data_IF_155768851911
#
_entry.id   IF_155768851911
#
_cell.length_a   1.000
_cell.length_b   1.000
_cell.length_c   1.000
_cell.angle_alpha   90.00
_cell.angle_beta   90.00
_cell.angle_gamma   90.00
#
_symmetry.space_group_name_H-M   'P 1'
#
loop_
_entity.id
_entity.type
_entity.pdbx_description
1 polymer ?
#
# COMPACT_ATOMS: atom_id res chain seq x y z
N UNK A 1 -7.70 63.70 69.14
CA UNK A 1 -7.39 63.21 67.68
C UNK A 1 -7.09 61.94 67.32
N UNK A 2 -8.07 60.99 67.20
CA UNK A 2 -7.67 59.71 66.67
C UNK A 2 -7.24 59.30 64.98
N UNK A 3 -6.30 58.75 64.28
CA UNK A 3 -6.16 58.88 63.47
C UNK A 3 -6.70 57.09 63.07
N UNK A 4 -7.43 57.16 62.18
CA UNK A 4 -7.71 55.57 61.50
C UNK A 4 -7.03 55.55 60.37
N UNK A 5 -5.93 54.11 60.62
CA UNK A 5 -5.28 53.39 59.74
C UNK A 5 -6.10 52.68 58.74
N UNK A 6 -6.50 53.17 57.30
CA UNK A 6 -7.12 51.37 56.54
C UNK A 6 -5.78 50.95 55.76
N UNK A 7 -6.13 49.99 56.39
CA UNK A 7 -5.69 48.63 55.43
C UNK A 7 -6.15 47.91 54.57
N UNK A 8 -5.39 48.58 53.13
CA UNK A 8 -6.08 47.96 51.80
C UNK A 8 -5.18 46.82 51.50
N UNK A 9 -6.48 45.39 52.27
CA UNK A 9 -6.03 44.21 51.34
C UNK A 9 -6.33 43.64 50.14
N UNK A 10 -4.74 43.91 49.23
CA UNK A 10 -4.93 43.68 47.99
C UNK A 10 -4.92 41.79 48.09
N UNK A 11 -6.18 41.46 47.43
CA UNK A 11 -5.96 39.84 46.89
C UNK A 11 -5.87 39.98 45.63
N UNK A 12 -4.64 38.92 45.81
CA UNK A 12 -3.71 38.38 44.76
C UNK A 12 -4.38 37.12 44.10
N UNK A 13 -5.18 37.33 43.29
CA UNK A 13 -6.38 36.45 42.71
C UNK A 13 -5.18 35.40 41.27
N UNK A 14 -4.54 34.64 41.92
CA UNK A 14 -3.06 33.95 41.40
C UNK A 14 -4.05 33.34 40.32
N UNK A 15 -4.51 33.36 39.23
CA UNK A 15 -5.03 32.55 38.17
C UNK A 15 -3.90 31.32 37.99
N UNK A 16 -4.27 30.47 37.68
CA UNK A 16 -3.65 29.20 37.75
C UNK A 16 -3.76 28.99 35.84
N UNK A 17 -3.58 29.46 35.03
CA UNK A 17 -3.40 29.47 33.62
C UNK A 17 -2.49 27.39 33.69
N UNK A 18 -3.65 26.60 33.68
CA UNK A 18 -2.87 24.87 33.33
C UNK A 18 -2.62 25.49 31.92
N UNK A 19 -1.59 25.49 31.44
CA UNK A 19 -1.33 25.32 30.05
C UNK A 19 -1.60 23.75 30.10
N UNK A 20 -2.43 23.50 29.10
CA UNK A 20 -2.36 21.82 28.54
C UNK A 20 -0.92 21.90 27.64
N UNK A 21 -0.01 21.20 28.20
CA UNK A 21 1.64 20.62 27.30
C UNK A 21 0.56 19.83 26.29
N UNK A 22 0.88 20.21 25.37
CA UNK A 22 0.07 19.42 24.11
C UNK A 22 1.38 18.30 23.92
N UNK A 23 0.85 16.98 24.44
CA UNK A 23 2.00 15.67 24.65
C UNK A 23 2.39 15.71 23.18
N UNK A 24 4.17 15.60 23.23
CA UNK A 24 4.81 15.91 21.81
C UNK A 24 3.81 13.80 21.10
N UNK A 25 3.52 14.58 19.88
CA UNK A 25 3.23 13.55 18.59
C UNK A 25 3.79 12.27 18.66
N UNK A 26 3.04 11.22 18.70
CA UNK A 26 3.59 9.75 18.80
C UNK A 26 4.29 9.55 17.44
N UNK A 27 5.64 8.99 17.73
CA UNK A 27 6.05 8.53 16.00
C UNK A 27 6.20 7.20 15.77
N UNK A 28 5.46 7.13 14.63
CA UNK A 28 5.01 5.76 13.80
C UNK A 28 5.75 5.49 12.75
N UNK A 29 6.83 4.38 12.34
CA UNK A 29 7.17 3.86 11.86
C UNK A 29 6.70 2.96 11.14
N UNK A 30 6.56 3.49 9.74
CA UNK A 30 6.06 2.63 8.53
C UNK A 30 7.05 2.04 7.67
N UNK A 31 7.30 0.81 7.27
CA UNK A 31 7.93 0.00 6.39
C UNK A 31 7.17 0.46 4.98
N UNK A 32 7.74 0.32 3.77
CA UNK A 32 7.23 0.25 2.61
C UNK A 32 8.71 0.29 1.50
N UNK A 33 8.23 -0.89 0.55
CA UNK A 33 9.11 -1.06 -0.60
C UNK A 33 9.77 -0.14 -1.71
N UNK A 34 9.04 1.42 -1.76
CA UNK A 34 9.07 1.98 -2.40
C UNK A 34 8.11 2.16 -4.11
N UNK A 35 6.93 1.24 -3.64
CA UNK A 35 6.29 0.57 -4.25
C UNK A 35 5.63 1.77 -5.51
N UNK A 36 4.60 1.68 -6.18
CA UNK A 36 3.76 2.14 -7.19
C UNK A 36 2.96 3.74 -6.11
N UNK A 37 3.01 4.95 -7.29
CA UNK A 37 2.83 6.23 -6.35
C UNK A 37 1.08 5.85 -6.16
N UNK A 38 0.52 5.17 -6.86
CA UNK A 38 -0.58 5.10 -6.51
C UNK A 38 -1.67 4.57 -4.98
N UNK A 39 -0.26 3.28 -4.74
CA UNK A 39 -0.65 2.39 -3.35
C UNK A 39 -0.14 3.19 -2.32
N UNK A 40 0.33 3.86 -2.29
CA UNK A 40 1.18 5.40 -1.39
C UNK A 40 0.59 6.93 -1.62
N UNK A 41 -0.86 7.06 -2.64
CA UNK A 41 -1.34 8.31 -2.68
C UNK A 41 -2.17 8.67 -1.25
N UNK A 42 -2.87 7.57 -0.81
CA UNK A 42 -3.61 7.72 0.38
C UNK A 42 -2.94 8.15 1.56
N UNK A 43 -1.20 7.76 1.92
CA UNK A 43 -0.55 8.10 2.49
C UNK A 43 0.16 9.34 2.41
N UNK A 44 0.24 10.03 1.16
CA UNK A 44 0.88 11.07 0.76
C UNK A 44 -0.54 11.98 1.21
N UNK A 45 -1.19 11.83 1.06
CA UNK A 45 -2.18 12.71 1.32
C UNK A 45 -2.81 12.70 2.71
N UNK A 46 -2.35 11.97 3.72
CA UNK A 46 -2.52 11.81 5.00
C UNK A 46 -1.48 12.74 5.41
N UNK A 47 -0.25 12.37 5.24
CA UNK A 47 1.06 13.77 5.34
C UNK A 47 0.61 14.93 5.15
N UNK A 48 0.38 15.41 3.48
CA UNK A 48 0.06 16.52 3.29
C UNK A 48 -0.81 17.15 3.97
N UNK A 49 -2.01 16.54 4.30
CA UNK A 49 -2.94 17.18 4.98
C UNK A 49 -3.43 17.18 6.59
N UNK A 50 -2.10 16.83 6.89
CA UNK A 50 -2.04 16.58 8.29
C UNK A 50 -3.30 15.99 9.33
N UNK A 51 -3.30 14.73 8.30
CA UNK A 51 -4.60 13.69 9.13
C UNK A 51 -3.81 13.12 10.21
N UNK A 52 -2.87 12.76 10.19
CA UNK A 52 -1.47 12.11 11.07
C UNK A 52 -1.52 12.94 12.02
N UNK A 53 -1.31 14.21 12.11
CA UNK A 53 -0.89 15.24 12.76
C UNK A 53 -2.33 14.96 14.32
N UNK A 54 -3.37 15.46 13.25
CA UNK A 54 -4.80 16.02 13.90
C UNK A 54 -5.13 14.44 14.89
N UNK A 55 -4.67 13.33 14.62
CA UNK A 55 -4.39 12.23 15.87
C UNK A 55 -3.73 12.14 16.65
N UNK A 56 -2.40 12.80 16.82
CA UNK A 56 -1.90 13.41 17.74
C UNK A 56 -0.26 12.11 17.49
N UNK A 57 -0.48 11.86 15.92
CA UNK A 57 0.44 11.25 15.02
C UNK A 57 1.67 11.46 14.93
N UNK A 58 2.99 11.58 14.58
CA UNK A 58 3.72 11.53 13.59
C UNK A 58 4.13 10.44 12.36
N UNK A 59 4.21 10.47 11.43
CA UNK A 59 4.16 9.27 10.73
C UNK A 59 5.83 9.31 9.63
N UNK A 60 7.01 8.34 10.14
CA UNK A 60 7.56 8.37 9.25
C UNK A 60 7.98 7.18 8.33
N UNK A 61 7.75 7.19 6.53
CA UNK A 61 8.05 5.89 5.87
C UNK A 61 9.75 6.00 5.83
N UNK A 62 9.71 4.36 6.04
CA UNK A 62 11.45 4.31 5.87
C UNK A 62 11.16 2.61 4.36
N UNK A 63 11.91 2.96 3.79
CA UNK A 63 11.95 2.54 2.55
C UNK A 63 13.11 1.19 2.32
N UNK A 64 12.47 0.24 2.19
CA UNK A 64 13.18 -1.20 2.47
C UNK A 64 13.57 -1.35 0.65
N UNK A 65 14.60 -2.28 0.30
CA UNK A 65 14.74 -2.73 -0.54
C UNK A 65 14.22 -4.35 -0.77
N UNK A 66 13.53 -4.57 -0.09
CA UNK A 66 13.13 -6.02 -0.28
C UNK A 66 11.97 -6.24 1.37
N UNK A 67 10.95 -7.36 0.64
CA UNK A 67 9.66 -8.05 1.76
C UNK A 67 10.10 -8.37 2.99
N UNK A 68 11.21 -9.42 3.15
CA UNK A 68 12.02 -10.00 4.19
C UNK A 68 12.56 -9.14 4.80
N UNK A 69 13.48 -8.03 4.43
CA UNK A 69 13.97 -7.64 5.31
C UNK A 69 12.92 -6.49 5.82
N UNK A 70 11.90 -5.93 5.67
CA UNK A 70 10.57 -5.32 6.11
C UNK A 70 10.11 -5.94 7.42
N UNK A 71 9.72 -7.31 7.08
CA UNK A 71 9.42 -8.01 7.85
C UNK A 71 9.98 -8.56 9.01
N UNK A 72 11.44 -8.99 8.62
CA UNK A 72 12.27 -8.46 10.25
C UNK A 72 12.25 -7.85 11.25
N UNK A 73 12.45 -6.80 10.48
CA UNK A 73 12.06 -4.85 11.13
C UNK A 73 10.92 -4.94 12.03
N UNK A 74 10.08 -5.10 11.08
CA UNK A 74 8.79 -4.95 11.91
C UNK A 74 8.61 -6.41 13.26
N UNK A 75 9.08 -7.88 13.21
CA UNK A 75 8.60 -8.78 13.88
C UNK A 75 9.93 -8.06 14.96
N UNK A 76 11.02 -7.59 14.87
CA UNK A 76 12.13 -6.74 15.94
C UNK A 76 11.20 -5.48 16.34
N UNK A 77 10.29 -5.05 15.98
CA UNK A 77 9.31 -3.59 16.65
C UNK A 77 10.47 -2.13 16.37
N UNK A 78 11.16 -2.95 15.13
CA UNK A 78 11.64 -1.74 14.52
C UNK A 78 10.69 -0.88 13.91
N UNK A 79 9.93 -1.19 12.95
CA UNK A 79 8.40 -1.14 12.55
C UNK A 79 7.85 -1.14 13.45
N UNK A 80 6.39 0.00 13.32
CA UNK A 80 4.96 0.12 13.73
C UNK A 80 3.96 -0.80 12.39
N UNK A 81 4.41 -0.60 11.65
CA UNK A 81 3.56 -0.95 10.52
C UNK A 81 4.25 -1.56 9.22
N UNK A 82 4.06 -2.34 8.29
CA UNK A 82 4.21 -2.39 6.62
C UNK A 82 3.06 -2.63 5.59
N UNK A 83 3.53 -2.10 4.59
CA UNK A 83 2.67 -1.78 3.39
C UNK A 83 2.35 -3.35 2.52
N UNK A 84 2.99 -4.42 2.74
CA UNK A 84 3.26 -5.36 2.27
C UNK A 84 1.89 -6.47 2.50
N UNK A 85 0.60 -6.71 1.91
CA UNK A 85 -0.59 -7.64 2.64
C UNK A 85 -0.29 -8.82 2.07
N UNK A 86 -0.20 -9.19 1.03
CA UNK A 86 -0.94 -10.66 0.18
C UNK A 86 0.80 -11.54 0.88
N UNK A 87 2.24 -10.63 0.75
CA UNK A 87 3.48 -11.43 2.02
C UNK A 87 3.45 -11.50 3.47
N UNK A 88 2.23 -10.44 3.73
CA UNK A 88 2.03 -10.91 5.52
C UNK A 88 1.26 -12.19 5.50
N UNK A 89 0.19 -12.23 4.67
CA UNK A 89 -0.60 -12.62 4.55
C UNK A 89 0.25 -14.52 4.01
N UNK A 90 0.85 -14.27 3.67
CA UNK A 90 2.26 -15.82 3.58
C UNK A 90 2.67 -15.99 4.89
N UNK A 91 2.97 -15.23 5.41
CA UNK A 91 3.60 -14.81 6.55
C UNK A 91 2.62 -15.58 7.97
N UNK A 92 1.80 -14.92 7.94
CA UNK A 92 0.62 -15.53 9.18
C UNK A 92 0.23 -16.76 9.26
N UNK A 93 -0.08 -17.02 7.79
CA UNK A 93 -0.75 -18.37 7.23
C UNK A 93 0.47 -19.89 8.13
N UNK A 94 1.84 -19.51 7.72
CA UNK A 94 3.09 -20.18 8.30
C UNK A 94 3.43 -20.02 9.83
N UNK A 95 2.24 -19.08 10.32
CA UNK A 95 2.20 -19.16 11.99
C UNK A 95 3.21 -17.87 12.74
N UNK A 96 3.19 -16.69 11.82
CA UNK A 96 4.35 -15.84 12.28
C UNK A 96 3.60 -14.71 12.99
N UNK A 97 3.34 -14.00 14.19
CA UNK A 97 2.36 -13.23 14.67
C UNK A 97 2.23 -11.63 14.24
N UNK A 98 1.73 -12.04 12.36
CA UNK A 98 1.55 -10.78 11.81
C UNK A 98 -0.38 -10.91 11.42
N UNK A 99 -0.82 -9.69 11.20
CA UNK A 99 -2.00 -9.43 10.79
C UNK A 99 -1.90 -8.10 10.26
N UNK A 100 -3.16 -8.21 8.98
CA UNK A 100 -3.22 -7.63 8.23
C UNK A 100 -4.42 -6.69 8.91
N UNK A 101 -4.60 -5.07 9.07
CA UNK A 101 -5.13 -4.62 9.69
C UNK A 101 -6.18 -3.71 9.04
N UNK A 102 -5.41 -2.92 7.76
CA UNK A 102 -6.33 -2.36 6.60
C UNK A 102 -5.87 -2.79 5.36
N UNK A 103 -6.54 -2.82 4.49
CA UNK A 103 -6.40 -2.63 3.01
C UNK A 103 -6.95 -1.06 2.23
N UNK A 104 -6.04 -0.31 1.91
CA UNK A 104 -6.49 0.62 1.44
C UNK A 104 -6.85 1.33 -0.12
N UNK A 105 -6.91 -0.74 -0.72
CA UNK A 105 -7.30 -0.27 -2.48
C UNK A 105 -8.07 -1.01 -2.10
N UNK A 106 -8.86 -1.52 -3.46
CA UNK A 106 -9.39 -2.76 -3.43
C UNK A 106 -8.95 -3.57 -4.61
N UNK A 107 -7.89 -2.93 -5.53
CA UNK A 107 -7.48 -4.17 -6.72
C UNK A 107 -5.82 -4.04 -6.49
N UNK A 108 -4.91 -4.89 -6.98
CA UNK A 108 -3.48 -5.06 -6.91
C UNK A 108 -3.18 -3.61 -8.57
N UNK A 109 -3.92 -3.34 -8.99
CA UNK A 109 -3.42 -1.86 -9.70
C UNK A 109 -2.10 -2.74 -10.56
N UNK A 110 -2.10 -3.24 -10.88
CA UNK A 110 -1.34 -3.91 -12.07
C UNK A 110 -1.36 -4.16 -13.62
N UNK A 111 -0.47 -3.23 -14.56
CA UNK A 111 -1.01 -3.73 -15.69
C UNK A 111 0.15 -4.68 -16.18
N UNK A 112 0.48 -5.43 -17.26
CA UNK A 112 1.39 -6.07 -18.24
C UNK A 112 1.76 -5.21 -19.29
N UNK A 113 3.16 -4.77 -19.60
CA UNK A 113 3.68 -4.18 -20.64
C UNK A 113 4.78 -4.92 -21.30
N UNK A 114 4.70 -5.01 -22.78
CA UNK A 114 5.08 -5.32 -23.73
C UNK A 114 6.70 -4.70 -24.85
N UNK A 115 7.38 -5.32 -25.20
CA UNK A 115 8.08 -5.10 -26.70
C UNK A 115 6.82 -4.72 -27.63
N UNK A 116 6.82 -3.81 -28.49
CA UNK A 116 5.67 -4.06 -29.42
C UNK A 116 4.97 -4.88 -30.27
N UNK A 117 6.19 -5.87 -30.70
CA UNK A 117 5.99 -7.02 -31.30
C UNK A 117 5.49 -8.29 -30.66
N UNK A 118 4.83 -8.24 -29.32
CA UNK A 118 4.65 -9.09 -28.78
C UNK A 118 2.39 -8.27 -28.88
N UNK A 119 1.80 -8.82 -29.34
CA UNK A 119 0.50 -8.20 -29.08
C UNK A 119 -0.74 -9.09 -28.47
N UNK A 120 -0.20 -10.37 -28.07
CA UNK A 120 -0.90 -11.13 -27.46
C UNK A 120 -0.30 -11.89 -26.45
N UNK A 121 -1.00 -12.83 -25.37
CA UNK A 121 -0.18 -13.49 -24.30
C UNK A 121 0.21 -14.04 -25.09
N UNK A 122 -0.40 -15.28 -25.60
CA UNK A 122 0.34 -16.55 -26.76
C UNK A 122 2.02 -16.02 -26.89
N UNK A 123 2.19 -14.87 -27.96
CA UNK A 123 3.40 -14.64 -28.01
C UNK A 123 4.50 -14.47 -26.89
N UNK A 124 3.92 -14.34 -25.82
CA UNK A 124 4.98 -14.77 -24.22
C UNK A 124 5.69 -15.74 -24.64
N UNK A 125 5.46 -16.56 -25.46
CA UNK A 125 6.39 -18.15 -25.39
C UNK A 125 7.34 -17.90 -25.66
N UNK A 126 8.49 -18.23 -24.91
CA UNK A 126 10.19 -18.30 -25.18
C UNK A 126 10.34 -16.99 -24.77
N UNK A 127 9.34 -15.54 -24.23
CA UNK A 127 10.30 -14.90 -23.67
C UNK A 127 10.77 -14.35 -22.06
N UNK A 128 10.96 -13.60 -22.04
CA UNK A 128 11.50 -13.17 -20.82
C UNK A 128 10.66 -12.07 -20.24
N UNK A 129 10.13 -12.57 -18.92
CA UNK A 129 9.40 -11.34 -18.16
C UNK A 129 10.58 -11.43 -16.64
N UNK A 130 10.02 -10.13 -16.48
CA UNK A 130 10.41 -9.46 -15.74
C UNK A 130 9.16 -9.52 -14.39
N UNK A 131 9.45 -10.09 -13.22
CA UNK A 131 8.45 -10.27 -11.80
C UNK A 131 9.95 -9.18 -10.77
N UNK A 132 9.03 -9.09 -9.61
CA UNK A 132 9.61 -8.20 -8.41
C UNK A 132 10.64 -9.26 -8.02
N UNK A 133 9.74 -10.31 -7.05
CA UNK A 133 10.49 -11.39 -6.57
C UNK A 133 9.27 -12.93 -6.74
N UNK A 134 9.89 -14.14 -6.94
CA UNK A 134 8.92 -15.10 -6.80
C UNK A 134 8.46 -15.26 -5.69
N UNK A 135 6.99 -15.30 -5.53
CA UNK A 135 6.74 -15.70 -4.01
C UNK A 135 5.70 -14.14 -4.46
N UNK A 136 6.21 -13.30 -5.27
CA UNK A 136 5.19 -12.33 -5.11
C UNK A 136 4.26 -11.96 -5.55
N UNK A 137 3.02 -10.97 -5.26
CA UNK A 137 1.61 -10.56 -6.00
C UNK A 137 1.80 -10.24 -7.38
N UNK A 138 2.97 -9.85 -8.03
CA UNK A 138 3.36 -9.79 -9.46
C UNK A 138 3.78 -10.77 -9.88
N UNK A 139 4.38 -12.09 -9.41
CA UNK A 139 4.76 -13.15 -10.09
C UNK A 139 3.53 -13.90 -9.88
N UNK A 140 2.35 -13.80 -8.63
CA UNK A 140 1.15 -14.40 -9.21
C UNK A 140 0.53 -14.34 -10.50
N UNK A 141 0.36 -13.04 -10.53
CA UNK A 141 -0.03 -12.23 -11.67
C UNK A 141 -0.43 -12.76 -13.06
N UNK A 142 1.63 -13.03 -13.11
CA UNK A 142 1.98 -13.17 -14.46
C UNK A 142 1.63 -14.94 -14.56
N UNK A 143 1.69 -15.80 -13.27
CA UNK A 143 1.27 -16.93 -13.11
C UNK A 143 -0.36 -17.67 -13.70
N UNK A 144 -0.81 -16.45 -12.65
CA UNK A 144 -2.37 -16.64 -13.28
C UNK A 144 -2.93 -16.44 -14.77
N UNK A 145 -2.27 -15.15 -15.62
CA UNK A 145 -2.22 -14.97 -16.84
C UNK A 145 -1.49 -15.97 -17.74
N UNK A 146 -0.55 -16.82 -17.95
CA UNK A 146 0.20 -17.81 -18.79
C UNK A 146 -0.76 -18.80 -18.80
N UNK A 147 -1.13 -18.98 -17.32
CA UNK A 147 -2.07 -20.36 -17.03
C UNK A 147 -3.60 -20.49 -17.63
N UNK A 148 -3.91 -18.99 -17.41
CA UNK A 148 -5.54 -19.25 -18.25
C UNK A 148 -5.15 -18.80 -20.07
N UNK A 149 -4.31 -18.40 -20.18
CA UNK A 149 -3.72 -18.56 -21.74
C UNK A 149 -3.28 -19.68 -22.81
N UNK A 150 -3.34 -20.86 -21.53
CA UNK A 150 -2.52 -22.32 -21.98
C UNK A 150 -1.43 -21.99 -21.88
N UNK A 151 -0.56 -21.69 -21.11
CA UNK A 151 1.07 -21.20 -21.34
C UNK A 151 1.57 -22.17 -19.28
N UNK A 152 2.65 -22.69 -19.46
CA UNK A 152 2.95 -23.09 -18.64
C UNK A 152 4.08 -21.79 -18.31
N UNK A 153 3.68 -21.46 -16.82
CA UNK A 153 4.51 -20.81 -16.53
C UNK A 153 5.99 -20.99 -16.14
N UNK A 154 6.52 -22.21 -16.04
CA UNK A 154 7.61 -22.53 -15.82
C UNK A 154 8.28 -22.94 -16.63
N UNK A 155 7.49 -23.42 -17.94
CA UNK A 155 8.18 -24.02 -19.18
C UNK A 155 8.28 -22.95 -20.42
N UNK A 156 7.26 -22.21 -20.60
CA UNK A 156 7.09 -21.54 -21.92
C UNK A 156 7.48 -20.34 -21.60
N UNK A 157 7.85 -19.85 -20.38
CA UNK A 157 8.86 -18.33 -20.49
C UNK A 157 10.02 -18.48 -19.58
N UNK A 158 10.81 -17.78 -19.51
CA UNK A 158 12.10 -17.39 -18.66
C UNK A 158 11.31 -15.92 -17.84
N UNK A 159 11.05 -16.37 -16.22
CA UNK A 159 10.63 -15.27 -15.13
C UNK A 159 12.29 -14.81 -14.60
N UNK A 160 12.62 -13.66 -14.69
CA UNK A 160 13.32 -13.10 -13.97
C UNK A 160 12.78 -12.42 -12.95
N UNK A 161 13.57 -12.77 -11.53
CA UNK A 161 13.05 -11.58 -10.39
C UNK A 161 14.32 -10.76 -10.57
N UNK A 162 13.43 -9.46 -10.59
CA UNK A 162 14.29 -7.98 -10.62
C UNK A 162 13.96 -7.07 -9.57
N UNK A 163 14.57 -7.41 -8.24
CA UNK A 163 13.93 -6.78 -6.63
C UNK A 163 13.71 -5.17 -6.75
N UNK A 164 13.04 -4.61 -5.82
CA UNK A 164 13.24 -2.91 -5.51
C UNK A 164 11.62 -2.55 -6.35
N UNK A 165 12.15 -1.43 -6.95
CA UNK A 165 11.18 -0.64 -7.39
C UNK A 165 10.46 -0.84 -8.82
N UNK A 166 9.52 -0.80 -9.54
CA UNK A 166 9.07 -0.81 -10.80
C UNK A 166 9.90 0.11 -11.82
N UNK A 167 10.56 1.14 -11.66
CA UNK A 167 11.58 1.42 -12.35
C UNK A 167 12.59 0.80 -12.68
N UNK A 168 13.37 -0.09 -11.84
CA UNK A 168 14.10 -1.05 -12.14
C UNK A 168 13.63 -2.23 -13.31
N UNK A 169 12.51 -2.75 -13.13
CA UNK A 169 11.67 -3.81 -13.74
C UNK A 169 11.39 -2.88 -15.27
N UNK A 170 10.52 -1.63 -15.44
CA UNK A 170 10.68 -0.96 -16.75
C UNK A 170 12.06 -0.42 -17.18
N UNK A 171 12.82 -0.43 -16.36
CA UNK A 171 14.53 0.02 -17.12
C UNK A 171 15.27 -1.15 -17.89
N UNK A 172 14.93 -2.23 -17.04
CA UNK A 172 14.72 -3.72 -17.96
C UNK A 172 14.30 -3.91 -19.41
N UNK A 173 12.83 -3.51 -19.17
CA UNK A 173 12.39 -3.93 -20.99
C UNK A 173 13.02 -2.94 -21.28
N UNK A 174 13.27 -1.26 -21.03
CA UNK A 174 13.35 -0.58 -22.09
C UNK A 174 15.02 -0.84 -22.37
N UNK A 175 15.92 -1.33 -21.45
CA UNK A 175 17.24 -1.64 -21.97
C UNK A 175 17.17 -3.01 -23.36
N UNK A 176 15.96 -3.87 -23.30
CA UNK A 176 15.78 -5.38 -23.88
C UNK A 176 16.62 -6.39 -23.36
N UNK A 177 16.85 -6.28 -21.63
CA UNK A 177 17.16 -7.29 -20.97
C UNK A 177 15.59 -8.56 -20.92
N UNK A 178 14.33 -7.80 -21.18
CA UNK A 178 13.10 -8.55 -20.53
C UNK A 178 12.52 -7.91 -21.88
N UNK A 179 11.37 -8.68 -22.15
CA UNK A 179 10.61 -8.44 -23.38
C UNK A 179 9.27 -8.23 -23.21
N UNK A 180 9.54 -8.51 -21.52
CA UNK A 180 7.55 -7.80 -21.03
C UNK A 180 7.79 -7.72 -19.34
N UNK A 181 7.13 -6.95 -18.69
CA UNK A 181 7.15 -7.11 -17.18
C UNK A 181 5.44 -6.23 -16.38
N UNK A 182 5.63 -6.88 -15.40
CA UNK A 182 4.09 -6.19 -14.57
C UNK A 182 4.99 -5.16 -13.93
N UNK A 183 3.77 -4.31 -14.05
CA UNK A 183 4.07 -2.58 -13.70
C UNK A 183 2.88 -2.13 -12.85
N UNK A 184 3.01 -1.09 -12.51
CA UNK A 184 1.55 -0.13 -11.70
C UNK A 184 1.56 1.24 -12.40
N UNK A 185 0.46 1.54 -12.82
CA UNK A 185 0.16 2.98 -12.83
C UNK A 185 1.55 4.19 -12.11
N UNK A 186 2.26 4.72 -13.19
CA UNK A 186 1.93 5.78 -14.20
C UNK A 186 2.78 4.32 -15.45
N UNK A 187 3.57 3.26 -14.94
CA UNK A 187 4.55 2.67 -15.74
C UNK A 187 3.68 2.18 -17.07
N UNK A 188 2.50 1.85 -17.55
CA UNK A 188 2.10 1.70 -18.81
C UNK A 188 1.48 2.58 -19.48
N UNK A 189 1.40 4.02 -19.06
CA UNK A 189 1.56 5.02 -19.71
C UNK A 189 3.01 5.22 -20.31
N UNK A 190 3.74 5.72 -19.32
CA UNK A 190 5.41 5.42 -19.92
C UNK A 190 5.43 5.08 -20.63
N UNK A 191 4.76 3.55 -20.89
CA UNK A 191 5.78 2.45 -21.80
C UNK A 191 5.35 2.85 -23.41
N UNK A 192 3.68 2.89 -23.11
CA UNK A 192 2.95 3.34 -24.24
C UNK A 192 3.84 4.94 -24.78
N UNK A 193 3.92 5.60 -24.29
CA UNK A 193 4.96 6.59 -24.39
C UNK A 193 6.27 6.89 -24.99
N UNK A 194 6.94 5.44 -25.00
CA UNK A 194 8.01 4.97 -25.60
C UNK A 194 7.77 3.74 -26.70
N UNK A 195 6.71 3.64 -26.84
CA UNK A 195 6.32 2.84 -28.40
C UNK A 195 6.25 1.26 -27.29
N UNK A 196 5.69 1.06 -26.27
CA UNK A 196 5.63 -0.04 -25.49
C UNK A 196 4.44 -0.73 -25.77
N UNK A 197 4.34 -1.76 -25.51
CA UNK A 197 2.38 -1.73 -25.64
C UNK A 197 2.18 -2.28 -24.22
N UNK A 198 1.04 -1.93 -23.53
CA UNK A 198 0.34 -2.28 -22.87
C UNK A 198 -0.80 -3.66 -23.13
N UNK A 199 0.28 -4.53 -23.36
CA UNK A 199 -0.63 -5.95 -22.96
C UNK A 199 -1.48 -6.22 -22.26
N UNK A 200 -1.94 -5.90 -21.20
CA UNK A 200 -2.95 -5.86 -20.29
C UNK A 200 -3.01 -4.28 -19.26
N UNK A 201 -4.31 -4.15 -19.85
CA UNK A 201 -4.57 -2.91 -18.60
C UNK A 201 -4.64 -3.62 -16.86
N UNK A 202 -4.88 -2.39 -16.58
CA UNK A 202 -5.41 -2.71 -14.63
C UNK A 202 -6.54 -3.38 -14.89
N UNK A 203 -7.80 -2.94 -15.56
CA UNK A 203 -9.00 -3.47 -15.41
C UNK A 203 -8.94 -4.89 -16.16
N UNK A 204 -8.21 -5.08 -17.14
CA UNK A 204 -8.34 -6.36 -17.52
C UNK A 204 -7.31 -7.60 -16.42
N UNK A 205 -6.47 -7.08 -15.70
CA UNK A 205 -5.98 -7.93 -14.94
C UNK A 205 -6.38 -8.09 -13.34
N UNK A 206 -7.07 -6.75 -13.21
CA UNK A 206 -8.55 -6.99 -12.17
C UNK A 206 -9.43 -7.87 -12.31
N UNK A 207 -9.91 -8.37 -13.27
CA UNK A 207 -10.62 -9.29 -13.69
C UNK A 207 -9.75 -11.03 -13.05
N UNK A 208 -8.73 -11.29 -12.76
CA UNK A 208 -8.48 -12.13 -12.40
C UNK A 208 -6.96 -12.27 -11.03
N UNK A 209 -7.20 -10.91 -10.64
CA UNK A 209 -6.16 -10.80 -9.84
C UNK A 209 -6.89 -9.64 -8.88
N UNK A 210 -7.87 -10.77 -8.16
CA UNK A 210 -8.88 -9.07 -7.38
C UNK A 210 -8.19 -9.22 -5.79
N UNK A 211 -6.93 -8.87 -6.00
CA UNK A 211 -6.21 -8.92 -4.21
C UNK A 211 -6.05 -7.48 -4.08
N UNK A 212 -6.57 -6.70 -3.27
CA UNK A 212 -5.13 -5.31 -2.90
C UNK A 212 -3.88 -5.69 -2.40
N UNK A 213 -3.36 -5.19 -2.81
CA UNK A 213 -1.70 -4.87 -2.42
C UNK A 213 -1.46 -3.71 -1.64
N UNK A 214 -2.30 -2.79 -1.39
CA UNK A 214 -1.92 -1.26 -0.34
C UNK A 214 -2.45 -1.31 0.74
N UNK A 215 -2.45 -1.31 1.73
CA UNK A 215 -2.59 -1.43 3.11
C UNK A 215 -1.88 -1.28 3.70
N UNK A 216 -1.93 -1.57 5.43
CA UNK A 216 -1.14 -1.44 6.75
C UNK A 216 -1.48 -3.19 7.45
N UNK A 217 -0.17 -3.68 7.71
CA UNK A 217 -0.08 -5.22 8.75
C UNK A 217 0.72 -4.66 9.88
N UNK A 218 0.65 -5.00 11.02
CA UNK A 218 1.33 -5.37 12.18
C UNK A 218 1.15 -6.15 12.95
N UNK A 219 2.27 -6.11 13.78
CA UNK A 219 2.36 -7.42 14.76
C UNK A 219 1.17 -7.75 15.91
N UNK A 220 0.43 -8.93 16.23
CA UNK A 220 -0.41 -9.39 17.15
C UNK A 220 0.23 -8.91 18.33
N UNK A 221 1.24 -8.90 18.74
CA UNK A 221 1.96 -7.37 20.15
C UNK A 221 1.82 -6.54 20.30
N UNK A 222 1.50 -5.02 19.24
CA UNK A 222 1.38 -4.22 19.10
C UNK A 222 -0.61 -4.17 18.56
N UNK A 223 -1.73 -4.96 18.26
CA UNK A 223 -2.77 -5.27 18.59
C UNK A 223 -3.13 -5.19 19.68
N UNK A 224 -2.51 -5.92 20.74
CA UNK A 224 -2.54 -6.29 21.95
C UNK A 224 -2.36 -4.82 22.70
N UNK A 225 -0.99 -4.18 22.64
CA UNK A 225 -0.82 -3.34 22.97
C UNK A 225 -1.05 -1.61 23.05
N UNK A 226 -1.50 -1.52 21.93
CA UNK A 226 -1.84 -0.29 21.34
C UNK A 226 -2.85 -0.25 20.28
N UNK A 227 -3.93 -0.78 20.75
CA UNK A 227 -5.36 -0.78 19.67
C UNK A 227 -5.66 0.49 19.72
N UNK A 228 -5.63 1.39 20.22
CA UNK A 228 -6.53 3.24 20.23
C UNK A 228 -5.30 3.46 19.25
N UNK A 229 -4.00 3.33 18.88
CA UNK A 229 -3.20 3.77 18.29
C UNK A 229 -3.27 3.54 16.67
N UNK A 230 -4.08 1.78 16.55
CA UNK A 230 -3.89 1.32 15.64
C UNK A 230 -5.14 2.09 14.66
N UNK A 231 -6.31 2.53 15.34
CA UNK A 231 -7.57 2.90 15.24
C UNK A 231 -7.63 4.91 14.83
N UNK A 232 -6.25 5.42 15.59
CA UNK A 232 -6.06 6.63 14.97
C UNK A 232 -5.40 6.59 13.55
N UNK A 233 -4.26 5.67 13.56
CA UNK A 233 -3.51 5.44 12.06
C UNK A 233 -4.55 5.24 11.07
N UNK A 234 -5.30 4.39 11.38
CA UNK A 234 -5.95 3.58 10.70
C UNK A 234 -7.47 5.17 10.14
N UNK A 235 -7.69 5.66 11.04
CA UNK A 235 -9.07 7.04 10.65
C UNK A 235 -8.24 8.03 9.87
N UNK A 236 -7.27 7.85 10.09
CA UNK A 236 -6.35 9.38 9.44
C UNK A 236 -6.00 8.89 7.71
N UNK A 237 -5.56 7.41 7.55
CA UNK A 237 -5.82 6.92 6.13
C UNK A 237 -6.97 6.85 5.72
N UNK A 238 -7.91 6.33 6.21
CA UNK A 238 -9.87 6.63 5.70
C UNK A 238 -10.26 8.06 5.67
N UNK A 239 -9.64 8.97 6.27
CA UNK A 239 -9.80 10.47 5.83
C UNK A 239 -9.04 11.13 4.90
N UNK A 240 -7.98 10.46 4.30
CA UNK A 240 -7.22 11.04 3.13
C UNK A 240 -7.76 10.26 2.19
N UNK A 241 -8.43 8.84 2.08
CA UNK A 241 -9.20 8.17 1.00
C UNK A 241 -10.15 9.15 0.93
N UNK A 242 -11.50 9.63 1.45
CA UNK A 242 -12.47 10.41 1.46
C UNK A 242 -12.25 11.57 1.26
N UNK A 243 -11.15 11.98 1.36
CA UNK A 243 -10.65 13.45 1.49
C UNK A 243 -10.17 13.16 -0.33
N UNK A 244 -9.46 12.09 -0.95
CA UNK A 244 -8.97 12.59 -2.16
C UNK A 244 -10.17 11.61 -3.14
N UNK A 245 -10.98 11.12 -2.87
CA UNK A 245 -12.54 10.83 -3.54
C UNK A 245 -13.16 12.14 -4.21
N UNK A 246 -13.16 13.11 -2.87
CA UNK A 246 -13.85 14.00 -2.53
C UNK A 246 -13.36 15.25 -3.88
N UNK A 247 -12.26 15.44 -3.31
CA UNK A 247 -11.38 16.82 -4.05
C UNK A 247 -10.24 16.34 -5.42
N UNK A 248 -11.13 16.31 -6.67
CA UNK A 248 -10.12 16.08 -8.14
C UNK A 248 -9.18 16.82 -8.20
N UNK A 249 -9.69 18.37 -7.75
CA UNK A 249 -8.31 19.17 -8.77
C UNK A 249 -7.35 18.77 -7.59
N UNK A 250 -7.28 18.76 -6.33
CA UNK A 250 -6.17 18.28 -5.49
C UNK A 250 -5.25 17.12 -5.62
N UNK A 251 -6.27 16.05 -5.79
CA UNK A 251 -5.85 14.61 -6.13
C UNK A 251 -4.92 14.52 -7.56
N UNK A 252 -5.20 15.61 -8.91
CA UNK A 252 -4.94 15.51 -9.87
C UNK A 252 -3.91 16.54 -9.64
N UNK A 253 -3.53 17.65 -9.05
CA UNK A 253 -2.51 18.14 -8.88
C UNK A 253 -1.04 17.41 -8.08
N UNK A 254 -1.48 16.72 -7.09
CA UNK A 254 -0.89 16.09 -6.46
C UNK A 254 0.05 14.89 -7.12
N UNK A 255 -1.01 14.33 -8.72
CA UNK A 255 -0.45 13.23 -9.45
C UNK A 255 1.09 13.95 -10.10
N UNK A 256 0.62 15.23 -10.82
CA UNK A 256 1.24 15.90 -11.02
C UNK A 256 2.59 16.53 -10.71
N UNK A 257 2.88 16.62 -9.58
CA UNK A 257 3.64 17.06 -8.67
C UNK A 257 4.48 15.86 -8.56
N UNK A 258 3.78 14.89 -7.86
CA UNK A 258 4.62 13.71 -7.26
C UNK A 258 5.22 12.26 -8.46
N UNK A 259 4.39 12.20 -9.79
CA UNK A 259 4.69 11.42 -10.67
C UNK A 259 4.99 11.99 -12.03
N UNK A 260 5.19 13.52 -12.10
CA UNK A 260 6.16 14.58 -13.25
C UNK A 260 5.05 14.11 -14.76
N UNK A 261 3.80 14.47 -14.31
CA UNK A 261 2.70 13.69 -15.14
C UNK A 261 2.35 14.71 -15.84
N UNK A 262 2.20 15.39 -16.63
CA UNK A 262 1.05 16.05 -17.85
C UNK A 262 -0.46 15.93 -17.02
N UNK A 263 -0.73 17.07 -17.02
CA UNK A 263 -1.89 17.16 -16.82
C UNK A 263 -3.22 16.22 -17.33
N UNK A 264 -3.22 15.67 -18.26
CA UNK A 264 -4.06 14.67 -19.19
C UNK A 264 -3.84 13.38 -18.85
N UNK A 265 -1.97 12.89 -18.42
CA UNK A 265 -1.97 11.65 -17.56
C UNK A 265 -2.43 11.46 -16.00
N UNK A 266 -2.27 12.65 -15.77
CA UNK A 266 -2.63 12.84 -14.27
C UNK A 266 -4.45 12.83 -14.33
N UNK A 267 -5.23 13.39 -14.64
CA UNK A 267 -6.51 12.88 -14.87
C UNK A 267 -6.89 12.02 -15.06
N UNK A 268 -6.14 11.29 -16.47
CA UNK A 268 -6.43 9.89 -16.48
C UNK A 268 -6.12 8.46 -15.59
N UNK A 269 -4.85 8.91 -15.05
CA UNK A 269 -4.61 8.48 -13.87
C UNK A 269 -5.74 8.11 -12.73
N UNK A 270 -6.27 9.61 -12.20
CA UNK A 270 -7.04 10.00 -11.06
C UNK A 270 -8.06 8.76 -11.35
N UNK A 271 -9.08 9.27 -12.67
CA UNK A 271 -10.73 8.62 -12.99
C UNK A 271 -10.11 7.05 -13.27
N UNK A 272 -8.77 6.29 -12.94
CA UNK A 272 -8.75 5.41 -13.18
C UNK A 272 -8.39 4.59 -11.62
N UNK A 273 -7.81 5.53 -11.23
CA UNK A 273 -7.55 5.15 -9.14
C UNK A 273 -8.69 5.49 -8.58
N UNK A 274 -9.19 6.58 -8.55
CA UNK A 274 -9.90 7.66 -7.48
C UNK A 274 -11.19 6.59 -7.04
N UNK A 275 -11.77 5.56 -7.54
CA UNK A 275 -12.64 4.83 -7.21
C UNK A 275 -12.09 3.27 -6.72
N UNK A 276 -10.93 2.76 -6.95
CA UNK A 276 -10.31 1.87 -6.36
C UNK A 276 -9.74 2.11 -4.65
N UNK A 277 -9.73 3.28 -4.31
CA UNK A 277 -9.35 3.18 -2.94
C UNK A 277 -10.49 2.99 -2.72
N UNK A 278 -10.08 2.47 -1.17
CA UNK A 278 -10.83 1.37 0.08
C UNK A 278 -10.81 2.40 1.06
N UNK A 279 -12.33 3.21 1.07
CA UNK A 279 -12.54 3.97 2.40
C UNK A 279 -13.24 3.03 3.60
N UNK A 280 -13.57 1.91 3.25
CA UNK A 280 -14.16 0.72 4.32
C UNK A 280 -12.96 0.24 5.47
N UNK A 281 -11.67 0.48 4.99
CA UNK A 281 -10.73 -0.34 4.81
C UNK A 281 -10.32 -1.66 5.26
N UNK A 282 -11.28 -2.50 4.91
CA UNK A 282 -12.08 -4.14 5.40
C UNK A 282 -12.13 -4.33 3.97
N UNK A 283 -12.08 -6.13 3.85
CA UNK A 283 -11.87 -6.31 2.62
C UNK A 283 -12.86 -7.76 3.18
N UNK A 284 -14.01 -8.78 1.77
CA UNK A 284 -14.46 -9.95 2.56
C UNK A 284 -13.78 -11.07 2.51
N UNK A 285 -13.93 -12.19 3.07
CA UNK A 285 -12.90 -13.75 3.19
C UNK A 285 -12.61 -13.41 2.40
N UNK A 286 -13.44 -13.57 0.89
CA UNK A 286 -12.67 -14.30 -0.28
C UNK A 286 -11.48 -13.65 -0.87
N UNK A 287 -11.39 -12.30 -0.29
CA UNK A 287 -10.42 -11.51 -0.63
C UNK A 287 -9.00 -12.20 0.34
N UNK A 288 -9.58 -12.35 1.11
CA UNK A 288 -8.36 -13.20 2.52
C UNK A 288 -7.91 -14.21 1.96
N UNK A 289 -8.79 -15.37 1.26
CA UNK A 289 -8.56 -16.56 0.68
C UNK A 289 -7.83 -16.07 -0.61
N UNK A 290 -8.09 -15.28 -1.33
CA UNK A 290 -7.13 -15.33 -2.53
C UNK A 290 -5.56 -14.44 -2.01
N UNK A 291 -5.17 -13.38 -0.96
CA UNK A 291 -4.55 -13.08 -0.40
C UNK A 291 -3.49 -14.30 -0.14
N UNK A 292 -4.16 -15.22 0.87
CA UNK A 292 -3.74 -17.12 1.46
C UNK A 292 -2.96 -17.81 0.37
N UNK A 293 -3.80 -17.58 -0.81
CA UNK A 293 -3.38 -18.27 -2.13
C UNK A 293 -2.14 -17.75 -2.98
N UNK A 294 -2.35 -16.50 -2.87
CA UNK A 294 -1.08 -15.60 -3.35
C UNK A 294 0.15 -15.60 -2.30
N UNK A 295 0.17 -15.66 -1.16
CA UNK A 295 1.17 -16.06 -0.42
C UNK A 295 1.48 -17.26 0.03
N UNK A 296 0.93 -18.18 -0.95
CA UNK A 296 1.45 -20.01 -0.79
C UNK A 296 1.47 -20.61 -1.94
N UNK A 297 0.95 -20.06 -3.41
CA UNK A 297 1.26 -20.53 -4.58
C UNK A 297 2.44 -21.11 -5.10
N UNK A 298 3.84 -20.97 -4.74
CA UNK A 298 4.65 -21.47 -4.83
C UNK A 298 4.95 -22.37 -3.94
N UNK A 299 4.46 -22.45 -2.98
CA UNK A 299 4.94 -23.40 -1.75
C UNK A 299 4.73 -25.39 -2.44
N UNK A 300 5.33 -25.81 -1.75
CA UNK A 300 5.64 -27.37 -1.72
C UNK A 300 3.92 -28.08 -1.72
N UNK A 301 3.51 -27.90 -0.40
CA UNK A 301 2.35 -28.29 -0.05
C UNK A 301 1.59 -27.10 -0.19
N UNK A 302 -0.05 -27.52 -0.23
CA UNK A 302 -1.26 -26.33 -0.14
C UNK A 302 -1.43 -25.93 1.15
N UNK A 303 -1.25 -25.02 1.68
CA UNK A 303 -1.37 -24.48 2.89
C UNK A 303 -2.99 -23.99 3.07
N UNK A 304 -3.69 -24.62 3.80
CA UNK A 304 -5.19 -23.74 4.07
C UNK A 304 -4.81 -23.49 5.37
N UNK A 305 -5.35 -22.19 5.39
CA UNK A 305 -5.85 -21.54 6.66
C UNK A 305 -7.79 -20.73 6.49
N UNK A 306 -8.03 -20.38 7.34
CA UNK A 306 -9.26 -19.99 7.67
C UNK A 306 -8.64 -18.19 7.95
N UNK A 307 -9.95 -17.56 6.69
CA UNK A 307 -9.34 -16.25 6.38
C UNK A 307 -8.52 -15.19 7.73
N UNK A 308 -9.50 -15.77 8.92
CA UNK A 308 -9.02 -14.48 9.81
C UNK A 308 -7.96 -14.97 10.85
N UNK A 309 -7.21 -15.77 10.20
CA UNK A 309 -5.99 -15.95 10.36
C UNK A 309 -4.85 -14.91 9.92
N UNK A 310 -5.31 -14.04 8.79
CA UNK A 310 -4.41 -13.26 8.17
C UNK A 310 -4.46 -11.67 8.82
N UNK A 311 -5.85 -11.68 8.96
CA UNK A 311 -6.33 -9.85 9.42
C UNK A 311 -7.23 -9.73 10.31
N UNK A 312 -7.36 -8.36 10.70
CA UNK A 312 -8.06 -7.96 12.12
C UNK A 312 -8.60 -6.73 11.32
N UNK A 313 -10.03 -6.36 11.18
CA UNK A 313 -10.51 -5.55 10.76
C UNK A 313 -11.52 -4.78 12.09
N UNK A 314 -11.43 -5.42 13.39
CA UNK A 314 -12.10 -4.52 14.48
C UNK A 314 -11.33 -2.98 14.33
N UNK A 315 -10.37 -2.82 13.93
CA UNK A 315 -9.79 -1.57 14.25
C UNK A 315 -10.37 -0.09 13.00
N UNK A 316 -10.61 -0.99 11.78
CA UNK A 316 -11.53 -0.45 10.16
C UNK A 316 -12.54 -0.03 11.06
N UNK A 317 -12.93 -1.04 11.69
CA UNK A 317 -14.66 -0.96 12.10
C UNK A 317 -14.59 -0.13 13.43
N UNK A 318 -13.67 0.58 14.11
CA UNK A 318 -13.67 1.62 15.18
C UNK A 318 -13.14 3.15 14.36
N UNK A 319 -12.09 2.72 13.95
CA UNK A 319 -12.22 3.87 12.44
C UNK A 319 -13.05 4.65 12.03
N UNK A 320 -14.18 4.65 11.06
CA UNK A 320 -15.23 4.40 10.98
C UNK A 320 -16.02 5.68 11.67
N UNK A 321 -15.87 5.41 13.12
CA UNK A 321 -16.37 6.23 14.34
C UNK A 321 -15.70 7.49 14.46
#
# INVERSE_FOLDING_TARGET
MRSVVFVLLVLWVAGWVTSAASAEPKVINIGWTGGSAWTALPDRVALERGFFEKEGLRVRYIQFQGTNLMLSALLANELDYVTILPFIAGAATRGLPVKIVAATAKVSGYAIVSRPEIDNVKALKGKRIAINTFGSSADFAIYQLLSRNGLDPNKDVTLQAIAGSPDARFAALLGGSVDATVVNSPFEYRAEQKGFRTLLSVKDTAEFVRIPIAGLSTTQKKIEREPDEITRVLRSLRNAILFLQSQREFGVGLLEKLLKLDRAAAERFYAIYRDQYNPDLSVPDSVAEEWIAVGTFRAKEKITAKPQVVYDWTFAERAKK
#
